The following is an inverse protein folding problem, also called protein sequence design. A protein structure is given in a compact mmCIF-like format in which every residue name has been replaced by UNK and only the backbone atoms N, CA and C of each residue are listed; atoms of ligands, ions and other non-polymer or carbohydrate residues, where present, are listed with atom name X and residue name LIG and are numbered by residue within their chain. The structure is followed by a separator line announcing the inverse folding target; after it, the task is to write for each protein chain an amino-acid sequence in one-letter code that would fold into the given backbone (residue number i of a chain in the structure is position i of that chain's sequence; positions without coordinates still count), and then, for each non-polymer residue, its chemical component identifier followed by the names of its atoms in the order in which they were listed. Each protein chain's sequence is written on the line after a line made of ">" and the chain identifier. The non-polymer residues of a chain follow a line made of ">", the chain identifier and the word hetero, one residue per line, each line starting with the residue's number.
data_IF_629224065499
#
_entry.id   IF_629224065499
#
_cell.length_a   1.000
_cell.length_b   1.000
_cell.length_c   1.000
_cell.angle_alpha   90.00
_cell.angle_beta   90.00
_cell.angle_gamma   90.00
#
_symmetry.space_group_name_H-M   'P 1'
#
loop_
_entity.id
_entity.type
_entity.pdbx_description
1 polymer ?
#
# COMPACT_ATOMS: atom_id res chain seq x y z
N UNK A 1 63.37 76.84 -115.71
CA UNK A 1 63.03 76.73 -114.28
C UNK A 1 61.53 76.45 -114.12
N UNK A 2 60.51 76.32 -113.31
CA UNK A 2 60.89 75.25 -112.01
C UNK A 2 59.16 74.68 -111.94
N UNK A 3 58.69 73.30 -111.91
CA UNK A 3 57.48 72.97 -111.44
C UNK A 3 57.36 73.27 -110.18
N UNK A 4 55.90 73.72 -109.92
CA UNK A 4 55.56 73.19 -108.56
C UNK A 4 53.87 72.65 -108.62
N UNK A 5 53.74 71.58 -107.76
CA UNK A 5 52.54 70.56 -107.48
C UNK A 5 51.20 71.54 -106.32
N UNK A 6 50.06 71.73 -107.19
CA UNK A 6 49.37 72.30 -106.52
C UNK A 6 49.10 71.07 -105.57
N UNK A 7 48.63 71.45 -103.45
CA UNK A 7 48.13 70.63 -102.52
C UNK A 7 47.09 70.12 -102.56
N UNK A 8 46.28 68.71 -102.03
CA UNK A 8 45.27 68.78 -101.64
C UNK A 8 44.45 69.06 -100.90
N UNK A 9 42.57 69.36 -101.56
CA UNK A 9 42.23 70.28 -101.02
C UNK A 9 41.47 69.31 -99.88
N UNK A 10 41.17 69.63 -98.79
CA UNK A 10 40.32 69.04 -97.84
C UNK A 10 39.31 69.63 -97.64
N UNK A 11 38.47 68.83 -97.12
CA UNK A 11 36.38 69.27 -97.33
C UNK A 11 36.45 69.76 -96.42
N UNK A 12 36.41 70.53 -95.94
CA UNK A 12 35.87 71.79 -94.51
C UNK A 12 34.84 71.78 -94.65
N UNK A 13 33.82 70.69 -93.98
CA UNK A 13 32.44 70.40 -93.72
C UNK A 13 32.51 71.83 -92.47
N UNK A 14 31.66 72.70 -92.90
CA UNK A 14 31.45 74.01 -91.54
C UNK A 14 30.46 73.46 -90.50
N UNK A 15 30.91 72.92 -89.64
CA UNK A 15 29.77 72.39 -88.28
C UNK A 15 29.73 73.69 -87.84
N UNK A 16 28.79 74.43 -87.82
CA UNK A 16 28.07 75.29 -86.46
C UNK A 16 28.29 75.15 -85.20
N UNK A 17 29.68 75.43 -85.02
CA UNK A 17 30.17 75.29 -83.41
C UNK A 17 29.16 75.78 -82.39
N UNK A 18 28.00 75.49 -82.05
CA UNK A 18 26.98 75.96 -80.74
C UNK A 18 27.69 74.90 -79.35
N UNK A 19 28.91 76.15 -78.53
CA UNK A 19 29.93 75.25 -77.67
C UNK A 19 28.67 75.31 -76.46
N UNK A 20 27.89 76.08 -76.08
CA UNK A 20 26.69 76.03 -74.70
C UNK A 20 25.84 75.06 -74.81
N UNK A 21 25.66 74.30 -75.97
CA UNK A 21 24.30 73.65 -76.06
C UNK A 21 25.40 72.68 -75.49
N UNK A 22 26.27 71.72 -76.05
CA UNK A 22 27.18 70.95 -75.66
C UNK A 22 27.26 70.36 -74.12
N UNK A 23 28.05 72.10 -73.57
CA UNK A 23 28.00 71.99 -72.37
C UNK A 23 27.45 71.87 -71.41
N UNK A 24 25.93 72.17 -71.78
CA UNK A 24 24.66 72.16 -71.25
C UNK A 24 24.42 70.77 -70.83
N UNK A 25 24.42 70.05 -72.34
CA UNK A 25 23.93 68.41 -72.11
C UNK A 25 24.41 67.72 -71.25
N UNK A 26 26.46 67.99 -71.30
CA UNK A 26 27.00 67.21 -70.93
C UNK A 26 26.81 67.40 -68.95
N UNK A 27 27.17 69.02 -68.43
CA UNK A 27 26.43 68.74 -67.37
C UNK A 27 24.90 68.54 -66.92
N UNK A 28 23.49 67.90 -67.93
CA UNK A 28 22.84 67.68 -67.30
C UNK A 28 23.00 66.21 -67.41
N UNK A 29 24.15 65.45 -68.39
CA UNK A 29 24.31 63.98 -67.95
C UNK A 29 24.90 63.83 -66.68
N UNK A 30 25.68 64.58 -66.37
CA UNK A 30 26.37 64.30 -64.90
C UNK A 30 25.92 64.17 -63.96
N UNK A 31 24.63 65.73 -64.04
CA UNK A 31 23.67 65.42 -63.00
C UNK A 31 22.99 64.37 -62.90
N UNK A 32 22.30 63.90 -63.92
CA UNK A 32 21.52 62.54 -63.46
C UNK A 32 22.22 61.40 -63.69
N UNK A 33 23.66 61.49 -64.02
CA UNK A 33 24.15 59.83 -63.39
C UNK A 33 23.86 60.01 -61.85
N UNK A 34 24.77 61.33 -61.64
CA UNK A 34 24.60 61.41 -59.86
C UNK A 34 23.86 61.41 -59.12
N UNK A 35 22.31 61.88 -59.70
CA UNK A 35 21.19 61.78 -59.10
C UNK A 35 20.41 60.20 -59.06
N UNK A 36 21.32 59.48 -60.01
CA UNK A 36 20.80 58.10 -59.83
C UNK A 36 22.13 57.28 -59.06
N UNK A 37 23.40 57.52 -58.84
CA UNK A 37 24.15 56.91 -57.78
C UNK A 37 23.64 57.20 -56.72
N UNK A 38 23.00 58.63 -56.11
CA UNK A 38 22.83 59.34 -54.30
C UNK A 38 21.02 58.35 -54.17
N UNK A 39 21.01 58.25 -55.77
CA UNK A 39 19.23 57.57 -55.36
C UNK A 39 19.13 55.94 -55.36
N UNK A 40 20.32 55.37 -56.26
CA UNK A 40 20.20 53.95 -55.29
C UNK A 40 21.06 53.84 -53.92
N UNK A 41 21.95 53.97 -53.85
CA UNK A 41 23.01 54.20 -52.34
C UNK A 41 21.71 54.46 -50.89
N UNK A 42 20.81 55.75 -51.44
CA UNK A 42 19.96 55.76 -50.63
C UNK A 42 18.69 54.87 -50.17
N UNK A 43 18.61 54.16 -51.73
CA UNK A 43 17.70 53.26 -51.64
C UNK A 43 18.08 51.60 -50.95
N UNK A 44 19.04 51.60 -51.66
CA UNK A 44 20.22 50.20 -50.85
C UNK A 44 20.35 50.40 -49.45
N UNK A 45 20.77 51.71 -48.62
CA UNK A 45 20.78 51.35 -47.13
C UNK A 45 19.57 51.82 -46.73
N UNK A 46 18.35 51.86 -47.35
CA UNK A 46 17.28 51.82 -46.65
C UNK A 46 16.76 50.19 -46.55
N UNK A 47 17.21 49.45 -47.59
CA UNK A 47 16.47 48.14 -47.51
C UNK A 47 17.55 47.45 -46.73
N UNK A 48 18.91 47.70 -46.67
CA UNK A 48 19.98 47.03 -45.80
C UNK A 48 19.56 47.40 -43.96
N UNK A 49 18.92 48.15 -43.44
CA UNK A 49 18.27 48.51 -42.28
C UNK A 49 17.40 47.72 -42.05
N UNK A 50 15.95 47.11 -42.63
CA UNK A 50 15.12 46.26 -42.92
C UNK A 50 16.14 44.92 -42.57
N UNK A 51 16.59 44.23 -43.57
CA UNK A 51 17.19 42.93 -43.36
C UNK A 51 18.10 43.16 -42.01
N UNK A 52 18.87 43.92 -41.78
CA UNK A 52 19.66 44.21 -40.42
C UNK A 52 18.69 43.81 -39.05
N UNK A 53 17.39 44.48 -38.94
CA UNK A 53 16.29 44.74 -37.56
C UNK A 53 16.55 42.89 -37.65
N UNK A 54 15.45 42.23 -38.58
CA UNK A 54 14.99 41.52 -38.82
C UNK A 54 16.24 39.96 -38.30
N UNK A 55 17.37 40.19 -38.69
CA UNK A 55 18.34 39.14 -38.45
C UNK A 55 18.86 39.35 -37.31
N UNK A 56 18.69 40.46 -36.44
CA UNK A 56 19.01 41.08 -35.24
C UNK A 56 17.85 40.62 -34.21
N UNK A 57 16.48 41.39 -34.43
CA UNK A 57 15.68 40.19 -33.75
C UNK A 57 15.56 38.90 -33.70
N UNK A 58 15.75 38.47 -34.47
CA UNK A 58 15.77 36.52 -34.54
C UNK A 58 16.88 36.52 -33.69
N UNK A 59 18.46 36.86 -33.67
CA UNK A 59 19.24 36.25 -33.25
C UNK A 59 19.03 36.74 -31.82
N UNK A 60 18.47 38.15 -31.02
CA UNK A 60 17.96 38.51 -29.82
C UNK A 60 17.05 37.25 -29.17
N UNK A 61 15.63 36.98 -30.34
CA UNK A 61 14.59 36.31 -29.67
C UNK A 61 15.11 34.61 -29.33
N UNK A 62 16.55 34.17 -30.16
CA UNK A 62 16.98 32.79 -30.51
C UNK A 62 17.63 32.94 -29.21
N UNK A 63 18.91 33.85 -28.90
CA UNK A 63 19.77 34.04 -27.98
C UNK A 63 18.59 33.90 -26.14
N UNK A 64 17.09 34.58 -26.43
CA UNK A 64 16.60 34.54 -25.12
C UNK A 64 15.64 33.28 -24.83
N UNK A 65 15.55 32.67 -26.21
CA UNK A 65 14.83 31.40 -25.95
C UNK A 65 16.39 30.41 -25.43
N UNK A 66 17.18 30.49 -25.32
CA UNK A 66 18.53 29.56 -25.38
C UNK A 66 18.29 30.22 -23.37
N UNK A 67 18.80 31.08 -23.44
CA UNK A 67 19.08 31.02 -22.38
C UNK A 67 17.88 30.94 -21.22
N UNK A 68 16.71 31.02 -21.94
CA UNK A 68 15.57 29.92 -20.66
C UNK A 68 15.60 28.57 -20.95
N UNK A 69 15.96 27.78 -22.06
CA UNK A 69 16.27 26.39 -21.85
C UNK A 69 17.33 26.05 -21.16
N UNK A 70 18.12 27.08 -21.19
CA UNK A 70 19.37 26.44 -20.29
C UNK A 70 19.08 27.01 -18.61
N UNK A 71 18.44 27.82 -18.31
CA UNK A 71 17.61 27.63 -17.07
C UNK A 71 16.47 26.37 -16.71
N UNK A 72 16.02 26.51 -17.28
CA UNK A 72 14.94 25.37 -17.38
C UNK A 72 16.19 23.64 -17.27
N UNK A 73 16.64 23.61 -18.00
CA UNK A 73 17.94 22.78 -17.91
C UNK A 73 18.34 22.30 -16.09
N UNK A 74 18.37 23.86 -15.88
CA UNK A 74 19.14 23.89 -14.46
C UNK A 74 18.31 23.28 -13.34
N UNK A 75 17.22 23.75 -13.70
CA UNK A 75 15.92 23.78 -12.50
C UNK A 75 15.85 22.45 -12.07
N UNK A 76 15.45 21.75 -13.87
CA UNK A 76 15.05 20.09 -13.72
C UNK A 76 16.13 19.08 -13.45
N UNK A 77 17.48 19.47 -13.85
CA UNK A 77 18.55 18.75 -13.31
C UNK A 77 18.73 19.24 -11.53
N UNK A 78 18.61 19.90 -10.92
CA UNK A 78 18.54 20.30 -9.69
C UNK A 78 17.26 19.79 -8.87
N UNK A 79 16.13 19.86 -9.44
CA UNK A 79 14.86 19.16 -9.24
C UNK A 79 14.90 17.19 -9.03
N UNK A 80 15.84 16.79 -10.05
CA UNK A 80 15.91 15.08 -10.17
C UNK A 80 17.03 15.27 -9.01
N UNK A 81 18.04 15.75 -8.66
CA UNK A 81 18.92 15.88 -7.73
C UNK A 81 18.05 15.20 -6.59
N UNK A 82 16.98 16.61 -6.09
CA UNK A 82 16.53 16.52 -5.32
C UNK A 82 15.29 15.43 -4.78
N UNK A 83 14.78 14.94 -5.91
CA UNK A 83 14.26 14.24 -5.68
C UNK A 83 14.87 12.64 -5.77
N UNK A 84 16.25 12.69 -6.49
CA UNK A 84 17.14 11.34 -6.26
C UNK A 84 17.58 11.13 -4.06
N UNK A 85 17.60 12.53 -4.34
CA UNK A 85 18.29 12.48 -2.45
C UNK A 85 17.18 11.80 -1.58
N UNK A 86 16.10 12.69 -2.20
CA UNK A 86 14.61 12.21 -0.96
C UNK A 86 14.57 10.85 -1.22
N UNK A 87 14.63 9.85 -2.50
CA UNK A 87 14.17 8.89 -2.48
C UNK A 87 15.45 7.48 -1.85
N UNK A 88 16.76 8.06 -1.79
CA UNK A 88 17.88 7.62 -1.07
C UNK A 88 17.48 7.84 0.70
N UNK A 89 17.13 9.28 0.64
CA UNK A 89 16.61 8.99 2.16
C UNK A 89 15.48 8.20 3.22
N UNK A 90 14.61 8.07 1.95
CA UNK A 90 13.36 7.71 2.22
C UNK A 90 13.59 5.93 1.96
N UNK A 91 14.46 5.70 0.98
CA UNK A 91 15.01 4.05 1.09
C UNK A 91 15.79 3.87 2.90
N UNK A 92 16.63 4.96 2.86
CA UNK A 92 17.39 4.72 4.29
C UNK A 92 16.36 4.62 5.66
N UNK A 93 15.39 5.28 5.65
CA UNK A 93 14.13 5.64 6.64
C UNK A 93 13.65 4.33 6.26
N UNK A 94 13.00 3.57 5.76
CA UNK A 94 12.29 2.47 5.47
C UNK A 94 13.15 1.16 5.91
N UNK A 95 14.06 1.04 5.76
CA UNK A 95 14.99 -0.23 6.29
C UNK A 95 15.34 0.42 7.45
N UNK A 96 15.66 1.50 8.16
CA UNK A 96 15.65 1.65 9.57
C UNK A 96 14.16 1.22 10.66
N UNK A 97 13.33 1.57 9.94
CA UNK A 97 12.26 1.20 10.31
C UNK A 97 11.56 -0.52 10.28
N UNK A 98 11.97 -1.13 9.01
CA UNK A 98 12.45 -2.95 9.01
C UNK A 98 13.19 -3.07 10.22
N UNK A 99 14.47 -2.87 10.51
CA UNK A 99 15.07 -3.17 11.24
C UNK A 99 14.84 -3.10 12.44
N UNK A 100 13.94 -2.35 12.91
CA UNK A 100 13.20 -1.56 14.13
C UNK A 100 12.26 -2.59 14.63
N UNK A 101 11.48 -2.96 14.06
CA UNK A 101 10.18 -3.62 13.56
C UNK A 101 11.11 -4.87 14.00
N UNK A 102 11.76 -5.53 12.96
CA UNK A 102 12.64 -6.88 13.33
C UNK A 102 13.07 -6.89 14.60
N UNK A 103 14.36 -6.42 14.99
CA UNK A 103 14.34 -6.11 16.75
C UNK A 103 13.34 -6.13 17.68
N UNK A 104 12.78 -5.44 17.97
CA UNK A 104 11.47 -5.55 18.76
C UNK A 104 10.31 -7.06 18.42
N UNK A 105 10.17 -7.69 17.42
CA UNK A 105 9.53 -8.89 17.40
C UNK A 105 10.70 -9.42 18.30
N UNK A 106 12.01 -10.05 17.87
CA UNK A 106 13.07 -10.72 18.53
C UNK A 106 13.20 -10.44 19.75
N UNK A 107 12.95 -9.73 20.41
CA UNK A 107 12.73 -8.92 21.79
C UNK A 107 11.63 -9.34 22.72
N UNK A 108 10.41 -9.38 21.83
CA UNK A 108 9.13 -9.71 22.54
C UNK A 108 9.23 -11.46 22.50
N UNK A 109 9.82 -12.36 21.84
CA UNK A 109 9.87 -13.29 21.57
C UNK A 109 10.97 -14.14 22.38
N UNK A 110 11.99 -13.13 22.62
CA UNK A 110 12.91 -13.42 23.57
C UNK A 110 12.00 -13.60 25.38
N UNK A 111 11.56 -12.19 25.44
CA UNK A 111 10.76 -11.54 26.89
C UNK A 111 9.66 -13.01 26.96
N UNK A 112 8.60 -13.38 25.98
CA UNK A 112 7.90 -14.19 25.92
C UNK A 112 8.54 -15.52 26.08
N UNK A 113 9.76 -15.83 25.98
CA UNK A 113 10.27 -16.89 26.11
C UNK A 113 10.77 -17.25 27.63
N UNK A 114 11.41 -15.89 27.51
CA UNK A 114 11.42 -15.64 29.25
C UNK A 114 10.16 -15.73 30.23
N UNK A 115 9.28 -15.34 30.20
CA UNK A 115 8.11 -15.27 30.36
C UNK A 115 7.63 -17.11 30.56
N UNK A 116 7.62 -18.12 29.67
CA UNK A 116 7.06 -19.32 29.81
C UNK A 116 8.21 -20.13 30.34
N UNK A 117 9.49 -19.99 30.42
CA UNK A 117 10.42 -19.87 31.35
C UNK A 117 10.05 -20.26 32.81
N UNK A 118 10.16 -18.52 33.43
CA UNK A 118 9.61 -18.32 34.63
C UNK A 118 8.61 -19.35 34.92
N UNK A 119 7.18 -19.39 34.43
CA UNK A 119 6.11 -19.85 34.43
C UNK A 119 6.44 -21.66 34.93
N UNK A 120 7.15 -22.31 34.27
CA UNK A 120 7.33 -23.11 33.85
C UNK A 120 8.63 -24.04 35.34
N UNK A 121 9.01 -23.16 35.59
CA UNK A 121 9.84 -23.06 36.91
C UNK A 121 9.05 -22.60 38.09
N UNK A 122 8.39 -21.85 38.18
CA UNK A 122 8.00 -20.71 39.11
C UNK A 122 6.04 -21.13 39.71
N UNK A 123 5.83 -21.46 38.65
CA UNK A 123 4.47 -22.33 38.95
C UNK A 123 4.21 -23.37 37.79
N UNK A 124 4.53 -24.51 38.33
CA UNK A 124 4.04 -25.74 37.83
C UNK A 124 2.56 -25.48 38.42
N UNK A 125 1.77 -24.97 38.99
CA UNK A 125 0.62 -25.09 39.62
C UNK A 125 -0.50 -24.42 39.64
N UNK A 126 -0.43 -23.37 38.29
CA UNK A 126 -1.76 -22.72 38.20
C UNK A 126 -2.50 -23.46 37.67
N UNK A 127 -1.96 -24.77 37.10
CA UNK A 127 -2.53 -26.12 36.20
C UNK A 127 -2.65 -27.14 37.21
N UNK A 128 -1.90 -26.50 38.86
CA UNK A 128 -1.84 -27.77 39.72
C UNK A 128 -2.83 -28.84 40.16
N UNK A 129 -3.56 -28.71 39.72
CA UNK A 129 -5.37 -29.78 39.85
C UNK A 129 -5.39 -30.99 38.97
N UNK A 130 -5.15 -30.56 37.98
CA UNK A 130 -4.80 -31.24 36.85
C UNK A 130 -6.27 -31.79 35.96
N UNK A 131 -7.06 -31.33 36.58
CA UNK A 131 -8.82 -31.17 35.98
C UNK A 131 -8.69 -30.23 34.90
N UNK A 132 -8.78 -30.60 33.82
CA UNK A 132 -9.03 -29.98 32.55
C UNK A 132 -10.30 -30.71 31.57
N UNK A 133 -11.34 -29.77 31.53
CA UNK A 133 -12.66 -30.21 30.48
C UNK A 133 -12.04 -29.75 28.81
N UNK A 134 -11.76 -30.69 28.07
CA UNK A 134 -11.15 -30.22 26.75
C UNK A 134 -12.27 -29.87 25.91
N UNK A 135 -13.40 -30.61 26.13
CA UNK A 135 -14.72 -30.82 24.55
C UNK A 135 -15.82 -30.94 25.27
N UNK A 136 -17.00 -30.21 25.01
CA UNK A 136 -18.00 -31.07 25.08
C UNK A 136 -18.81 -30.86 23.80
N UNK A 137 -18.95 -31.99 23.05
CA UNK A 137 -19.98 -32.23 21.84
C UNK A 137 -21.33 -32.77 22.05
N UNK A 138 -22.72 -32.12 21.44
CA UNK A 138 -23.75 -32.48 21.50
C UNK A 138 -24.21 -32.80 19.47
N UNK A 139 -24.50 -33.79 18.95
CA UNK A 139 -25.15 -34.37 18.12
C UNK A 139 -25.93 -34.96 18.06
N UNK A 140 -26.89 -33.83 16.70
CA UNK A 140 -28.27 -34.08 16.50
C UNK A 140 -28.43 -35.85 16.00
N UNK A 141 -29.33 -36.43 16.84
CA UNK A 141 -29.62 -37.89 16.57
C UNK A 141 -31.28 -37.84 16.25
N UNK A 142 -31.95 -37.15 16.51
CA UNK A 142 -33.71 -37.11 16.40
C UNK A 142 -34.11 -35.81 16.73
N UNK A 143 -35.27 -36.43 16.83
CA UNK A 143 -36.51 -34.84 17.11
C UNK A 143 -36.09 -34.45 19.01
N UNK A 144 -36.09 -33.73 19.30
CA UNK A 144 -35.03 -33.83 20.50
C UNK A 144 -34.33 -34.27 21.12
N UNK A 145 -33.43 -34.95 20.44
CA UNK A 145 -32.53 -36.11 20.46
C UNK A 145 -31.05 -35.71 20.34
N UNK A 146 -30.30 -35.58 20.89
CA UNK A 146 -28.92 -35.51 20.93
C UNK A 146 -27.82 -36.77 21.20
N UNK A 147 -26.83 -36.55 20.69
CA UNK A 147 -25.99 -37.41 21.37
C UNK A 147 -24.68 -36.36 22.08
N UNK A 148 -24.03 -36.94 23.10
CA UNK A 148 -23.45 -35.92 23.48
C UNK A 148 -21.81 -37.05 23.86
N UNK A 149 -20.69 -36.37 23.59
CA UNK A 149 -19.33 -36.92 24.08
C UNK A 149 -18.68 -35.81 25.08
N UNK A 150 -18.37 -35.83 26.52
CA UNK A 150 -17.71 -34.79 27.22
C UNK A 150 -16.72 -35.27 27.51
N UNK A 151 -15.59 -35.28 27.03
CA UNK A 151 -13.94 -35.25 27.38
C UNK A 151 -13.36 -34.49 28.61
N UNK A 152 -12.78 -35.24 29.47
CA UNK A 152 -11.85 -34.68 30.54
C UNK A 152 -10.71 -35.65 30.36
N UNK A 153 -9.83 -34.41 30.83
CA UNK A 153 -8.28 -34.65 30.42
C UNK A 153 -7.23 -33.99 31.66
N UNK A 154 -6.54 -34.79 31.85
CA UNK A 154 -5.13 -34.21 32.99
C UNK A 154 -4.18 -33.64 32.11
N UNK A 155 -3.92 -32.24 33.04
CA UNK A 155 -3.39 -31.35 32.39
C UNK A 155 -1.51 -31.58 33.23
N UNK A 156 -1.59 -32.59 33.94
CA UNK A 156 -0.49 -33.43 35.32
C UNK A 156 0.39 -33.98 34.23
N UNK A 157 1.75 -33.95 34.69
CA UNK A 157 2.55 -35.02 34.47
C UNK A 157 2.90 -36.09 35.49
N UNK A 158 2.03 -35.92 36.21
CA UNK A 158 2.38 -37.02 37.16
C UNK A 158 2.29 -38.40 37.39
N UNK A 159 1.37 -38.65 36.46
CA UNK A 159 0.75 -40.31 36.58
C UNK A 159 0.08 -40.88 37.25
N UNK A 160 -0.63 -39.77 38.27
CA UNK A 160 -1.55 -40.14 39.25
C UNK A 160 -2.84 -40.19 38.86
N UNK A 161 -3.50 -41.34 39.46
CA UNK A 161 -5.31 -40.92 39.09
C UNK A 161 -5.67 -40.12 39.44
N UNK A 162 -6.53 -39.27 38.60
CA UNK A 162 -7.28 -38.13 39.40
C UNK A 162 -8.95 -38.61 39.94
N UNK A 163 -9.49 -38.36 40.82
CA UNK A 163 -10.84 -39.04 41.06
C UNK A 163 -11.90 -37.22 41.41
N UNK A 164 -12.49 -37.68 41.33
CA UNK A 164 -13.98 -36.25 41.20
C UNK A 164 -14.94 -36.90 40.53
N UNK A 165 -15.96 -35.36 40.65
CA UNK A 165 -17.54 -35.58 40.16
C UNK A 165 -17.82 -34.33 39.26
N UNK A 166 -18.33 -34.59 38.16
CA UNK A 166 -18.68 -33.74 37.20
C UNK A 166 -20.36 -33.80 36.98
N UNK A 167 -20.69 -32.05 37.37
CA UNK A 167 -21.87 -32.17 37.06
C UNK A 167 -22.26 -31.62 35.76
N UNK A 168 -23.30 -32.01 34.84
CA UNK A 168 -23.81 -31.37 33.66
C UNK A 168 -24.99 -30.25 34.03
N UNK A 169 -24.90 -29.30 33.20
CA UNK A 169 -26.74 -28.47 33.85
C UNK A 169 -26.18 -27.87 31.96
N UNK A 170 -27.42 -28.31 31.55
CA UNK A 170 -28.16 -27.27 29.86
C UNK A 170 -29.03 -26.45 30.26
N UNK A 171 -28.80 -25.33 29.99
CA UNK A 171 -29.18 -24.08 29.62
C UNK A 171 -30.12 -23.92 28.77
N UNK A 172 -31.21 -23.92 28.07
CA UNK A 172 -32.22 -23.41 27.11
C UNK A 172 -33.34 -22.76 27.43
N UNK A 173 -34.07 -22.35 26.23
CA UNK A 173 -35.45 -21.47 26.29
C UNK A 173 -36.51 -22.21 26.12
N UNK A 174 -37.62 -22.24 26.61
CA UNK A 174 -38.93 -23.14 26.05
C UNK A 174 -39.26 -22.57 25.01
N UNK A 175 -40.71 -22.67 24.33
CA UNK A 175 -41.16 -22.01 22.82
C UNK A 175 -41.93 -20.85 23.72
N UNK A 176 -41.95 -20.85 24.92
CA UNK A 176 -42.59 -19.30 25.70
C UNK A 176 -41.52 -18.34 25.84
N UNK A 177 -40.22 -18.71 25.66
CA UNK A 177 -39.12 -17.66 25.70
C UNK A 177 -38.88 -17.60 27.34
N UNK A 178 -39.36 -18.26 28.31
CA UNK A 178 -38.71 -18.86 29.43
C UNK A 178 -37.44 -19.78 29.69
N UNK A 179 -36.21 -18.87 30.32
CA UNK A 179 -35.20 -19.76 30.64
C UNK A 179 -35.08 -20.94 31.46
N UNK A 180 -34.97 -22.11 31.06
CA UNK A 180 -34.80 -23.91 31.57
C UNK A 180 -33.61 -24.38 31.62
N UNK A 181 -33.17 -24.53 33.07
CA UNK A 181 -32.07 -25.34 33.85
C UNK A 181 -32.83 -26.75 33.38
N UNK A 182 -32.00 -27.47 32.81
CA UNK A 182 -32.06 -28.71 32.48
C UNK A 182 -30.70 -29.81 33.21
N UNK A 183 -30.85 -30.55 34.64
CA UNK A 183 -29.75 -31.39 34.27
C UNK A 183 -29.30 -32.25 33.80
N UNK A 184 -28.18 -32.90 33.64
CA UNK A 184 -28.31 -33.84 32.58
C UNK A 184 -28.81 -35.16 32.92
N UNK A 185 -28.65 -34.85 34.39
CA UNK A 185 -29.40 -36.61 34.49
C UNK A 185 -30.90 -37.03 34.78
N UNK A 186 -31.31 -35.73 34.32
CA UNK A 186 -33.03 -35.44 34.16
C UNK A 186 -33.53 -35.67 32.45
N UNK A 187 -32.45 -35.74 31.54
CA UNK A 187 -32.46 -35.43 30.24
C UNK A 187 -31.97 -36.34 29.62
N UNK A 188 -30.85 -37.44 30.15
CA UNK A 188 -30.54 -38.37 29.83
C UNK A 188 -30.94 -39.90 30.52
N UNK A 189 -31.41 -40.68 29.97
CA UNK A 189 -31.79 -41.96 30.40
C UNK A 189 -30.65 -43.05 30.34
N UNK A 190 -29.21 -42.41 30.16
CA UNK A 190 -27.82 -43.30 30.45
C UNK A 190 -27.16 -42.94 31.45
N UNK A 191 -28.09 -41.78 32.32
CA UNK A 191 -27.04 -40.94 33.32
C UNK A 191 -28.03 -41.11 34.64
N UNK A 192 -28.06 -42.11 35.49
CA UNK A 192 -28.63 -41.93 36.19
C UNK A 192 -27.98 -40.63 37.63
N UNK A 193 -27.11 -40.71 37.74
CA UNK A 193 -26.71 -39.91 38.54
C UNK A 193 -26.20 -38.05 38.21
N UNK A 194 -26.29 -37.51 38.93
CA UNK A 194 -26.22 -35.71 38.89
C UNK A 194 -24.50 -35.87 38.91
N UNK A 195 -24.00 -36.29 39.65
CA UNK A 195 -22.47 -36.50 40.10
C UNK A 195 -21.97 -37.28 39.08
N UNK A 196 -21.53 -37.35 38.12
CA UNK A 196 -20.64 -38.15 37.27
C UNK A 196 -19.47 -38.66 37.87
N UNK A 197 -18.74 -39.34 38.74
CA UNK A 197 -17.86 -40.40 38.84
C UNK A 197 -16.41 -40.30 38.40
N UNK A 198 -15.87 -39.78 37.95
CA UNK A 198 -14.77 -40.04 37.26
C UNK A 198 -13.31 -40.35 37.85
N UNK A 199 -13.17 -41.04 37.08
CA UNK A 199 -11.31 -41.51 37.79
C UNK A 199 -10.57 -42.19 36.64
N UNK A 200 -9.29 -40.81 36.31
CA UNK A 200 -8.62 -41.40 34.80
C UNK A 200 -7.35 -40.61 35.35
N UNK A 201 -6.24 -41.47 34.86
CA UNK A 201 -4.76 -41.24 34.55
C UNK A 201 -4.47 -40.39 33.47
N UNK A 202 -5.37 -40.23 32.78
CA UNK A 202 -4.55 -39.61 30.85
C UNK A 202 -6.57 -39.24 31.06
N UNK A 203 -7.48 -39.57 30.48
CA UNK A 203 -8.60 -39.06 29.85
C UNK A 203 -9.60 -39.93 30.28
N UNK A 204 -11.24 -39.14 30.12
CA UNK A 204 -12.17 -39.78 30.40
C UNK A 204 -13.10 -39.39 29.54
N UNK A 205 -13.73 -40.22 28.97
CA UNK A 205 -15.22 -39.41 28.01
C UNK A 205 -16.14 -40.36 28.68
N UNK A 206 -17.30 -39.30 28.35
CA UNK A 206 -18.56 -39.42 29.06
C UNK A 206 -19.33 -39.09 27.75
N UNK A 207 -20.11 -40.35 27.39
CA UNK A 207 -20.55 -40.81 26.45
C UNK A 207 -22.34 -40.96 26.63
N UNK A 208 -23.48 -40.09 25.99
CA UNK A 208 -24.86 -41.03 25.81
C UNK A 208 -25.60 -39.99 25.35
N UNK A 209 -27.24 -40.50 25.17
CA UNK A 209 -27.93 -39.67 24.47
C UNK A 209 -28.81 -38.68 25.53
N UNK A 210 -29.30 -37.58 25.04
CA UNK A 210 -29.93 -36.55 25.82
C UNK A 210 -31.53 -36.57 25.34
N UNK A 211 -32.42 -36.49 25.55
CA UNK A 211 -33.71 -36.41 25.47
C UNK A 211 -34.41 -35.44 25.93
N UNK A 212 -34.69 -34.52 25.34
CA UNK A 212 -35.31 -32.52 25.36
C UNK A 212 -36.65 -32.71 25.77
N UNK A 213 -37.85 -32.37 26.35
CA UNK A 213 -39.27 -32.31 26.20
C UNK A 213 -39.33 -31.34 25.31
N UNK A 214 -40.70 -31.65 24.50
CA UNK A 214 -40.43 -31.43 23.11
C UNK A 214 -41.16 -29.42 23.52
N UNK A 215 -40.28 -28.69 23.04
CA UNK A 215 -40.43 -27.37 22.88
C UNK A 215 -38.82 -26.58 22.74
N UNK A 216 -38.38 -27.38 24.04
CA UNK A 216 -36.96 -27.18 24.51
C UNK A 216 -35.46 -26.53 23.37
N UNK A 217 -35.13 -25.42 23.46
CA UNK A 217 -34.12 -25.35 23.10
C UNK A 217 -32.57 -24.87 23.64
N UNK A 218 -31.99 -25.89 23.56
CA UNK A 218 -30.43 -25.41 24.52
C UNK A 218 -29.79 -24.40 23.77
N UNK A 219 -29.39 -23.77 24.38
CA UNK A 219 -28.43 -22.41 24.31
C UNK A 219 -27.07 -22.37 24.96
N UNK A 220 -27.41 -23.47 26.21
CA UNK A 220 -25.51 -22.96 27.40
C UNK A 220 -25.60 -24.30 27.63
N UNK A 221 -24.30 -24.79 28.21
CA UNK A 221 -23.98 -26.32 28.83
C UNK A 221 -22.85 -25.37 30.22
N UNK A 222 -23.01 -25.52 31.25
CA UNK A 222 -22.73 -25.21 32.09
C UNK A 222 -21.91 -26.78 32.33
N UNK A 223 -20.99 -26.58 33.19
CA UNK A 223 -20.21 -27.97 33.15
C UNK A 223 -19.40 -27.86 34.62
N UNK A 224 -19.62 -27.97 35.95
CA UNK A 224 -19.04 -28.12 36.94
C UNK A 224 -18.20 -29.52 37.48
N UNK A 225 -16.83 -29.57 37.62
CA UNK A 225 -16.15 -30.44 37.65
C UNK A 225 -15.47 -30.18 39.14
N UNK A 226 -15.33 -31.37 40.10
CA UNK A 226 -14.90 -31.09 40.80
C UNK A 226 -13.97 -32.14 41.38
N UNK A 227 -12.72 -32.29 41.56
CA UNK A 227 -11.37 -33.15 41.90
C UNK A 227 -11.62 -33.32 43.69
N UNK A 228 -11.40 -34.82 43.74
CA UNK A 228 -11.27 -35.18 45.48
C UNK A 228 -10.19 -35.74 45.62
N UNK A 229 -9.50 -35.37 47.34
CA UNK A 229 -8.56 -35.78 47.38
C UNK A 229 -7.31 -34.82 47.62
N UNK A 230 -6.05 -34.96 47.45
CA UNK A 230 -4.53 -34.12 47.99
C UNK A 230 -4.79 -33.26 46.85
N UNK A 231 -5.32 -32.90 45.15
CA UNK A 231 -5.58 -32.45 44.49
C UNK A 231 -6.55 -31.63 44.57
N UNK A 232 -7.30 -30.82 45.24
CA UNK A 232 -8.95 -30.57 45.32
C UNK A 232 -8.84 -29.71 44.11
N UNK A 233 -9.49 -29.62 43.27
CA UNK A 233 -9.94 -28.50 42.54
C UNK A 233 -11.53 -28.46 42.26
N UNK A 234 -12.43 -26.98 41.97
CA UNK A 234 -13.73 -27.04 41.03
C UNK A 234 -13.12 -26.28 40.05
N UNK A 235 -13.46 -26.57 38.93
CA UNK A 235 -13.89 -25.96 37.75
C UNK A 235 -15.37 -25.49 37.07
N UNK A 236 -15.42 -24.28 37.25
CA UNK A 236 -17.03 -24.10 36.49
C UNK A 236 -16.80 -23.51 35.40
N UNK A 237 -17.45 -23.94 33.88
CA UNK A 237 -17.17 -23.43 32.64
C UNK A 237 -18.87 -23.63 32.15
N UNK A 238 -18.65 -22.62 30.96
CA UNK A 238 -19.90 -22.13 30.58
C UNK A 238 -19.80 -22.64 29.48
N UNK A 239 -20.25 -23.32 27.72
CA UNK A 239 -19.98 -23.14 26.53
C UNK A 239 -21.25 -22.87 25.82
N UNK A 240 -21.11 -22.31 24.90
CA UNK A 240 -21.87 -22.65 23.95
C UNK A 240 -22.32 -23.54 23.05
N UNK A 241 -23.92 -24.06 23.27
CA UNK A 241 -24.09 -25.13 22.66
C UNK A 241 -23.78 -25.06 21.31
N UNK A 242 -22.78 -26.16 20.75
CA UNK A 242 -22.57 -26.43 19.51
C UNK A 242 -23.17 -27.56 19.17
N UNK A 243 -24.45 -27.62 17.99
CA UNK A 243 -24.76 -28.95 17.22
C UNK A 243 -22.97 -29.01 16.46
N UNK A 244 -23.31 -30.66 16.93
CA UNK A 244 -22.17 -31.18 15.25
C UNK A 244 -22.66 -31.86 14.78
N UNK A 245 -23.36 -31.61 13.45
CA UNK A 245 -24.49 -32.19 12.29
C UNK A 245 -23.78 -32.14 10.63
N UNK A 246 -23.66 -33.62 10.92
CA UNK A 246 -23.19 -33.19 9.11
C UNK A 246 -24.24 -32.25 8.31
N UNK A 247 -23.63 -32.15 7.41
CA UNK A 247 -24.60 -31.55 6.35
C UNK A 247 -25.15 -33.20 5.09
#
# INVERSE_FOLDING_TARGET
>A
MARVHGSPQEKLVVVVHRPWRLFLTRITSVVVIVSLVVGAFLFGRSEGFEKGRFTTERVNSLTAEVLELERTILNLRQRTVILEKGAEVDRAAAESVRQTNRRLRDEIAAVEQEVRLYRGIMAPGDNSTGLLVEEFSAQRIGPDRYRFLLMLTHAGSDGTFLEGYVGVNIIGETENGDKVVYALQDVSPDIDRVDIRFRYRYFQDVRGEIQFPAGFRPTQVRIVAQAIGNRSATRDLEIDWQVIGEE
#
